data_IF_801882441135
#
_entry.id   IF_801882441135
#
_cell.length_a   1.000
_cell.length_b   1.000
_cell.length_c   1.000
_cell.angle_alpha   90.00
_cell.angle_beta   90.00
_cell.angle_gamma   90.00
#
_symmetry.space_group_name_H-M   'P 1'
#
loop_
_entity.id
_entity.type
_entity.pdbx_description
1 polymer ?
#
# COMPACT_ATOMS: atom_id res chain seq x y z
N UNK A 1 -62.64 17.40 45.29
CA UNK A 1 -61.78 16.59 45.47
C UNK A 1 -60.97 15.85 44.01
N UNK A 2 -59.77 16.37 43.69
CA UNK A 2 -59.28 16.45 43.04
C UNK A 2 -58.46 15.11 42.28
N UNK A 3 -59.06 14.01 41.62
CA UNK A 3 -57.96 12.96 41.41
C UNK A 3 -56.89 13.28 40.80
N UNK A 4 -55.97 13.47 41.05
CA UNK A 4 -54.63 13.59 39.96
C UNK A 4 -54.87 11.84 39.67
N UNK A 5 -55.33 11.87 38.21
CA UNK A 5 -55.31 11.02 37.14
C UNK A 5 -53.54 10.72 37.05
N UNK A 6 -52.99 10.00 37.24
CA UNK A 6 -51.80 9.34 37.10
C UNK A 6 -51.75 9.52 36.05
N UNK A 7 -51.32 10.29 35.14
CA UNK A 7 -50.80 10.21 33.66
C UNK A 7 -49.89 9.41 32.98
N UNK A 8 -49.04 8.67 33.77
CA UNK A 8 -48.33 7.52 33.55
C UNK A 8 -49.09 6.24 33.29
N UNK A 9 -50.58 6.21 34.14
CA UNK A 9 -51.39 4.62 33.65
C UNK A 9 -52.14 4.70 32.65
N UNK A 10 -52.40 6.22 32.16
CA UNK A 10 -53.33 5.88 31.21
C UNK A 10 -52.78 6.47 29.80
N UNK A 11 -51.62 6.88 29.92
CA UNK A 11 -50.56 7.17 28.25
C UNK A 11 -49.19 6.50 28.77
N UNK A 12 -49.24 4.79 29.27
CA UNK A 12 -48.41 4.04 29.52
C UNK A 12 -47.93 3.60 28.26
N UNK A 13 -48.21 3.13 27.08
CA UNK A 13 -47.71 2.77 26.44
C UNK A 13 -46.96 3.94 25.04
N UNK A 14 -47.38 5.43 25.53
CA UNK A 14 -46.59 6.38 25.17
C UNK A 14 -44.46 6.90 25.85
N UNK A 15 -44.93 6.25 27.06
CA UNK A 15 -43.68 5.84 27.63
C UNK A 15 -43.08 4.80 27.10
N UNK A 16 -43.87 3.60 26.71
CA UNK A 16 -42.44 2.05 26.05
C UNK A 16 -42.46 3.03 24.67
N UNK A 17 -42.93 3.61 23.51
CA UNK A 17 -42.66 4.47 22.75
C UNK A 17 -41.43 5.04 22.87
N UNK A 18 -41.28 5.96 24.30
CA UNK A 18 -39.80 7.17 24.28
C UNK A 18 -39.08 6.14 24.93
N UNK A 19 -39.30 4.64 25.48
CA UNK A 19 -38.19 3.84 26.13
C UNK A 19 -37.56 3.32 24.54
N UNK A 20 -38.60 2.70 23.68
CA UNK A 20 -38.18 2.35 22.39
C UNK A 20 -37.20 3.12 21.29
N UNK A 21 -37.78 4.28 20.93
CA UNK A 21 -36.85 5.60 20.49
C UNK A 21 -35.92 5.73 21.51
N UNK A 22 -35.56 5.82 22.34
CA UNK A 22 -34.18 6.07 23.27
C UNK A 22 -33.26 5.23 22.70
N UNK A 23 -33.94 3.64 23.14
CA UNK A 23 -32.76 2.60 22.31
C UNK A 23 -32.51 2.80 21.37
N UNK A 24 -33.46 2.89 20.44
CA UNK A 24 -32.90 3.05 18.94
C UNK A 24 -32.42 4.79 18.70
N UNK A 25 -32.31 5.64 19.66
CA UNK A 25 -31.17 6.68 19.08
C UNK A 25 -29.88 6.36 19.83
N UNK A 26 -29.65 5.74 20.88
CA UNK A 26 -27.99 5.42 21.38
C UNK A 26 -27.45 4.27 20.28
N UNK A 27 -28.79 3.23 19.60
CA UNK A 27 -27.73 2.05 18.70
C UNK A 27 -27.36 2.98 17.21
N UNK A 28 -28.21 3.81 17.14
CA UNK A 28 -27.82 5.00 15.43
C UNK A 28 -26.51 5.94 16.33
N UNK A 29 -25.99 6.37 17.10
CA UNK A 29 -25.35 7.46 17.83
C UNK A 29 -24.40 6.36 17.84
N UNK A 30 -24.10 5.23 18.47
CA UNK A 30 -23.06 4.12 18.76
C UNK A 30 -22.60 3.83 17.05
N UNK A 31 -23.26 3.90 16.20
CA UNK A 31 -22.70 3.29 14.95
C UNK A 31 -22.10 4.57 14.05
N UNK A 32 -22.86 5.59 14.51
CA UNK A 32 -22.38 7.00 13.94
C UNK A 32 -21.12 7.35 14.21
N UNK A 33 -20.98 6.98 15.45
CA UNK A 33 -19.72 7.12 16.14
C UNK A 33 -18.24 6.59 16.06
N UNK A 34 -18.93 4.77 15.72
CA UNK A 34 -18.08 3.98 15.20
C UNK A 34 -17.60 4.15 13.74
N UNK A 35 -18.14 4.66 12.71
CA UNK A 35 -18.24 5.17 11.67
C UNK A 35 -17.07 6.58 11.27
N UNK A 36 -18.04 7.07 12.40
CA UNK A 36 -16.94 8.85 12.64
C UNK A 36 -15.41 8.53 12.43
N UNK A 37 -14.84 7.77 13.94
CA UNK A 37 -13.92 7.00 14.47
C UNK A 37 -13.17 6.48 12.90
N UNK A 38 -13.38 5.20 12.31
CA UNK A 38 -13.12 4.59 10.98
C UNK A 38 -12.48 5.63 9.96
N UNK A 39 -13.31 6.91 9.86
CA UNK A 39 -13.44 7.73 8.53
C UNK A 39 -12.40 8.45 8.98
N UNK A 40 -12.43 8.67 10.77
CA UNK A 40 -10.71 9.70 11.18
C UNK A 40 -9.92 9.40 11.40
N UNK A 41 -9.50 7.63 11.37
CA UNK A 41 -8.42 6.99 11.13
C UNK A 41 -7.83 6.80 9.91
N UNK A 42 -8.77 6.32 8.81
CA UNK A 42 -8.41 6.97 7.46
C UNK A 42 -8.07 7.89 7.16
N UNK A 43 -8.86 8.86 7.93
CA UNK A 43 -7.76 10.67 7.11
C UNK A 43 -6.61 10.67 7.78
N UNK A 44 -6.33 10.34 9.15
CA UNK A 44 -5.10 10.13 9.70
C UNK A 44 -4.21 9.50 9.04
N UNK A 45 -4.35 8.43 8.77
CA UNK A 45 -3.58 7.78 7.85
C UNK A 45 -3.32 7.98 6.50
N UNK A 46 -4.11 8.76 5.89
CA UNK A 46 -3.99 9.44 4.51
C UNK A 46 -3.23 10.48 4.90
N UNK A 47 -3.31 11.68 5.89
CA UNK A 47 -2.42 12.99 6.36
C UNK A 47 -1.50 12.92 6.93
N UNK A 48 -0.65 11.31 7.08
CA UNK A 48 0.32 10.89 7.60
C UNK A 48 1.40 10.33 6.35
N UNK A 49 0.55 10.00 5.37
CA UNK A 49 1.06 9.34 4.31
C UNK A 49 1.39 11.01 3.26
N UNK A 50 0.10 11.63 3.11
CA UNK A 50 0.77 12.55 2.32
C UNK A 50 1.91 13.20 2.88
N UNK A 51 1.93 13.44 4.10
CA UNK A 51 3.20 14.21 5.06
C UNK A 51 4.18 13.76 4.96
N UNK A 52 4.42 12.49 5.09
CA UNK A 52 5.88 11.57 4.36
C UNK A 52 6.23 11.75 3.04
N UNK A 53 5.37 11.53 2.18
CA UNK A 53 5.12 11.78 0.68
C UNK A 53 5.98 13.30 0.33
N UNK A 54 5.28 14.28 1.11
CA UNK A 54 5.76 15.36 0.80
C UNK A 54 7.28 15.69 1.38
N UNK A 55 7.50 15.04 2.36
CA UNK A 55 8.96 14.86 3.33
C UNK A 55 9.79 14.29 2.27
N UNK A 56 9.64 13.33 1.52
CA UNK A 56 10.35 13.10 0.74
C UNK A 56 10.76 13.26 -0.80
N UNK A 57 9.57 14.18 -1.10
CA UNK A 57 9.69 15.25 -2.23
C UNK A 57 10.58 16.39 -1.96
N UNK A 58 10.35 16.90 -1.11
CA UNK A 58 11.52 17.87 -0.44
C UNK A 58 12.37 17.61 -0.22
N UNK A 59 12.70 16.26 0.53
CA UNK A 59 13.97 15.85 0.94
C UNK A 59 15.29 15.35 -0.64
N UNK A 60 14.12 14.80 -1.28
CA UNK A 60 15.33 13.83 -2.65
C UNK A 60 14.47 14.36 -4.20
N UNK A 61 14.33 15.95 -4.06
CA UNK A 61 14.06 16.96 -5.16
C UNK A 61 15.26 16.83 -5.73
N UNK A 62 16.39 16.36 -5.22
CA UNK A 62 17.59 16.53 -6.37
C UNK A 62 18.49 15.36 -5.38
N UNK A 63 18.56 14.10 -6.43
CA UNK A 63 19.76 13.40 -5.96
C UNK A 63 20.64 13.21 -6.28
N UNK A 64 21.52 13.22 -5.39
CA UNK A 64 23.20 13.45 -5.48
C UNK A 64 23.66 12.12 -5.16
N UNK A 65 25.10 12.26 -5.75
CA UNK A 65 25.49 10.44 -4.96
C UNK A 65 26.02 10.73 -3.53
N UNK A 66 26.12 11.59 -2.96
CA UNK A 66 26.05 11.92 -1.56
C UNK A 66 25.39 12.17 -1.07
N UNK A 67 23.43 12.71 -1.23
CA UNK A 67 22.60 12.20 -0.94
C UNK A 67 22.12 10.66 -0.61
N UNK A 68 22.30 10.06 -1.64
CA UNK A 68 22.48 8.62 -1.86
C UNK A 68 23.50 7.87 -1.13
N UNK A 69 24.27 8.16 -0.65
CA UNK A 69 25.12 7.30 0.14
C UNK A 69 25.04 7.76 1.73
N UNK A 70 24.43 9.11 1.95
CA UNK A 70 23.92 9.42 3.21
C UNK A 70 22.79 9.03 3.96
N UNK A 71 21.79 9.02 3.06
CA UNK A 71 20.47 8.77 3.01
C UNK A 71 19.97 7.61 4.33
N UNK A 72 18.89 7.98 4.96
CA UNK A 72 18.68 6.41 5.89
C UNK A 72 17.97 5.32 4.74
N UNK A 73 18.83 4.26 5.63
CA UNK A 73 18.68 2.72 5.10
C UNK A 73 16.35 2.62 4.58
N UNK A 74 15.83 3.02 5.62
CA UNK A 74 14.48 2.94 5.23
C UNK A 74 13.63 3.68 4.42
N UNK A 75 14.51 4.94 4.47
CA UNK A 75 13.79 6.26 3.00
C UNK A 75 14.29 5.81 2.08
N UNK A 76 15.37 5.57 1.67
CA UNK A 76 16.67 5.64 0.55
C UNK A 76 15.58 5.26 -0.89
N UNK A 77 14.90 3.60 -0.98
CA UNK A 77 14.25 3.68 -2.00
C UNK A 77 12.87 4.34 -2.00
N UNK A 78 12.10 4.99 -1.19
CA UNK A 78 11.31 5.35 -1.20
C UNK A 78 11.39 6.74 -1.98
N UNK A 79 12.18 7.67 -1.14
CA UNK A 79 13.10 8.66 -1.90
C UNK A 79 13.30 8.69 -3.57
N UNK A 80 14.11 7.78 -3.98
CA UNK A 80 14.33 7.28 -4.94
C UNK A 80 13.44 6.78 -5.94
N UNK A 81 12.32 6.47 -5.38
CA UNK A 81 10.71 5.89 -6.17
C UNK A 81 9.95 7.69 -6.39
N UNK A 82 9.91 7.99 -5.15
CA UNK A 82 9.11 9.88 -5.55
C UNK A 82 9.85 10.80 -6.05
N UNK A 83 11.04 10.36 -6.76
CA UNK A 83 11.76 11.06 -7.07
C UNK A 83 11.63 10.48 -8.90
N UNK A 84 11.65 9.68 -8.93
CA UNK A 84 11.25 9.38 -10.40
C UNK A 84 9.57 9.14 -11.08
N UNK A 85 9.18 9.18 -10.03
CA UNK A 85 7.14 9.87 -9.88
C UNK A 85 7.40 10.96 -10.37
N UNK A 86 8.01 11.80 -9.42
CA UNK A 86 7.95 13.33 -10.07
C UNK A 86 8.60 13.67 -11.17
N UNK A 87 9.42 12.47 -11.97
CA UNK A 87 9.76 13.23 -13.14
C UNK A 87 8.64 12.42 -14.36
N UNK A 88 8.32 11.34 -13.88
CA UNK A 88 7.43 10.84 -14.57
C UNK A 88 5.83 11.86 -14.71
N UNK A 89 5.54 12.11 -13.91
CA UNK A 89 4.53 13.41 -13.77
C UNK A 89 4.35 14.48 -14.65
N UNK A 90 5.76 15.12 -14.97
CA UNK A 90 5.88 16.16 -15.90
C UNK A 90 5.90 15.94 -17.59
N UNK A 91 5.66 14.30 -17.66
CA UNK A 91 5.62 14.13 -19.19
C UNK A 91 4.09 13.30 -19.55
N UNK A 92 4.11 13.88 -20.83
CA UNK A 92 2.77 13.96 -21.69
C UNK A 92 2.19 12.21 -21.76
N UNK A 93 3.02 11.61 -21.64
CA UNK A 93 3.20 10.09 -21.71
C UNK A 93 4.00 9.12 -21.04
N UNK A 94 3.04 9.13 -19.52
CA UNK A 94 4.12 8.56 -18.62
C UNK A 94 4.24 7.07 -19.28
N UNK A 95 3.71 6.08 -19.58
CA UNK A 95 3.91 5.05 -19.91
C UNK A 95 5.15 4.93 -20.80
N UNK A 96 5.33 5.33 -22.06
CA UNK A 96 6.47 5.59 -22.83
C UNK A 96 7.90 6.24 -22.09
N UNK A 97 7.38 7.28 -21.06
CA UNK A 97 8.78 7.83 -19.97
C UNK A 97 9.04 6.93 -18.90
N UNK A 98 8.50 6.39 -18.77
CA UNK A 98 8.74 4.63 -17.83
C UNK A 98 9.40 3.72 -18.10
N UNK A 99 9.24 3.45 -19.47
CA UNK A 99 9.59 2.27 -20.43
C UNK A 99 11.51 2.93 -20.88
N UNK A 100 11.11 4.19 -20.96
CA UNK A 100 12.28 4.74 -21.40
C UNK A 100 13.53 4.87 -19.74
N UNK A 101 12.90 4.33 -19.06
CA UNK A 101 13.87 4.24 -17.59
C UNK A 101 14.90 3.59 -17.49
N UNK A 102 16.07 3.51 -16.82
CA UNK A 102 16.89 2.44 -16.73
C UNK A 102 15.87 1.23 -15.85
N UNK A 103 16.45 0.19 -16.37
CA UNK A 103 16.01 -1.22 -16.03
C UNK A 103 16.12 -0.76 -14.27
N UNK A 104 17.37 -0.44 -13.71
CA UNK A 104 17.34 -0.31 -12.63
C UNK A 104 16.36 0.84 -11.54
N UNK A 105 15.64 1.67 -12.57
CA UNK A 105 14.72 2.51 -11.81
C UNK A 105 13.50 1.84 -12.18
N UNK A 106 13.07 1.09 -12.89
CA UNK A 106 11.67 0.25 -12.99
C UNK A 106 11.53 -0.51 -12.22
N UNK A 107 13.05 -1.83 -11.55
CA UNK A 107 12.63 -2.35 -10.77
C UNK A 107 12.45 -2.09 -9.70
N UNK A 108 13.39 -0.71 -8.48
CA UNK A 108 12.78 -0.38 -7.81
C UNK A 108 11.64 0.39 -7.90
N UNK A 109 11.17 0.57 -8.78
CA UNK A 109 10.06 1.42 -8.91
C UNK A 109 8.89 -0.08 -8.26
N UNK A 110 9.05 -0.84 -9.28
CA UNK A 110 8.21 -2.34 -9.07
C UNK A 110 8.29 -2.49 -7.56
N UNK A 111 9.68 -2.64 -7.07
CA UNK A 111 9.96 -3.24 -5.37
C UNK A 111 9.27 -2.03 -4.25
N UNK A 112 9.45 -1.05 -4.50
CA UNK A 112 8.35 0.17 -3.78
C UNK A 112 6.99 -0.47 -3.93
N UNK A 113 6.01 -0.76 -5.17
CA UNK A 113 4.74 -1.64 -4.62
C UNK A 113 4.68 -2.65 -4.39
N UNK A 114 5.77 -3.53 -4.63
CA UNK A 114 5.63 -4.72 -3.49
C UNK A 114 5.38 -4.69 -2.00
N UNK A 115 6.66 -3.70 -2.24
CA UNK A 115 6.60 -3.02 0.00
C UNK A 115 4.94 -2.46 0.22
N UNK A 116 4.56 -1.61 -0.40
CA UNK A 116 3.29 -0.83 -0.26
C UNK A 116 1.92 -2.05 -0.44
N UNK A 117 2.10 -2.73 -1.35
CA UNK A 117 0.72 -3.26 -2.09
C UNK A 117 1.00 -5.06 -1.72
N UNK A 118 1.97 -5.45 -1.62
CA UNK A 118 2.14 -6.77 -1.06
C UNK A 118 2.70 -7.43 0.06
N UNK A 119 2.74 -6.17 1.03
CA UNK A 119 3.22 -6.41 2.18
C UNK A 119 2.41 -7.47 3.36
N UNK A 120 0.93 -7.16 2.90
CA UNK A 120 -0.18 -8.11 3.88
C UNK A 120 -0.57 -9.37 2.88
N UNK A 121 -0.21 -9.12 1.65
CA UNK A 121 -1.04 -10.64 0.46
C UNK A 121 -0.19 -10.01 -0.47
N UNK A 122 0.82 -10.96 -1.16
CA UNK A 122 1.29 -10.84 -2.51
C UNK A 122 0.60 -10.64 -3.77
N UNK A 123 -0.84 -11.88 -3.66
CA UNK A 123 -1.24 -11.21 -4.55
C UNK A 123 -2.80 -10.27 -4.34
N UNK A 124 -2.41 -9.19 -3.96
CA UNK A 124 -3.09 -7.75 -3.71
C UNK A 124 -2.37 -7.09 -4.52
N UNK A 125 -1.03 -6.97 -4.76
CA UNK A 125 -0.09 -6.52 -5.44
C UNK A 125 -0.26 -6.87 -6.64
N UNK A 126 -0.63 -8.08 -7.25
CA UNK A 126 -0.67 -8.25 -8.42
C UNK A 126 -2.14 -8.16 -9.24
N UNK A 127 -3.42 -8.11 -7.87
CA UNK A 127 -4.94 -7.67 -7.99
C UNK A 127 -4.62 -6.32 -8.84
N UNK A 128 -3.61 -5.45 -8.46
CA UNK A 128 -4.31 -4.01 -8.16
C UNK A 128 -3.33 -3.34 -9.36
N UNK A 129 -1.79 -4.10 -9.37
CA UNK A 129 -1.42 -3.44 -10.63
C UNK A 129 -1.23 -3.53 -11.69
N UNK A 130 -0.45 -3.02 -12.60
CA UNK A 130 -0.36 -4.03 -13.92
C UNK A 130 0.94 -4.06 -14.47
N UNK A 131 1.29 -4.28 -15.76
CA UNK A 131 2.04 -4.18 -16.29
C UNK A 131 2.96 -3.16 -16.44
N UNK A 132 3.80 -3.08 -16.70
CA UNK A 132 5.50 -3.81 -16.65
C UNK A 132 5.60 -4.19 -15.41
N UNK A 133 4.99 -3.52 -14.31
CA UNK A 133 5.12 -3.64 -12.78
C UNK A 133 5.27 -5.40 -12.44
N UNK A 134 4.29 -6.44 -12.89
CA UNK A 134 4.04 -7.69 -12.28
C UNK A 134 5.14 -8.30 -12.99
N UNK A 135 5.53 -8.08 -14.21
CA UNK A 135 6.63 -8.56 -14.70
C UNK A 135 7.81 -8.25 -14.13
N UNK A 136 7.95 -7.17 -13.54
CA UNK A 136 9.71 -6.80 -13.11
C UNK A 136 9.78 -7.07 -11.19
N UNK A 137 8.24 -7.40 -11.07
CA UNK A 137 8.83 -7.95 -9.42
C UNK A 137 9.47 -8.71 -9.14
N UNK A 138 9.53 -10.09 -9.54
CA UNK A 138 10.33 -10.65 -9.34
C UNK A 138 12.02 -11.12 -9.19
N UNK A 139 12.26 -10.14 -10.93
CA UNK A 139 13.65 -9.49 -10.70
C UNK A 139 14.03 -8.54 -10.07
N UNK A 140 13.23 -7.50 -9.66
CA UNK A 140 13.77 -6.61 -8.66
C UNK A 140 13.85 -7.15 -7.30
N UNK A 141 13.32 -8.42 -6.61
CA UNK A 141 13.52 -8.70 -5.84
C UNK A 141 14.24 -9.50 -5.74
N UNK A 142 14.92 -10.29 -7.06
CA UNK A 142 16.30 -10.63 -6.95
C UNK A 142 17.56 -10.43 -7.40
N UNK A 143 17.70 -9.05 -7.55
CA UNK A 143 18.42 -7.77 -7.95
C UNK A 143 18.66 -7.85 -6.10
N UNK A 144 17.61 -7.19 -5.25
CA UNK A 144 18.08 -7.07 -4.11
C UNK A 144 18.18 -7.87 -3.10
N UNK A 145 18.97 -9.32 -3.83
CA UNK A 145 19.14 -10.69 -3.21
C UNK A 145 18.07 -10.82 -1.94
N UNK A 146 16.98 -10.89 -2.26
CA UNK A 146 15.86 -11.95 -1.65
C UNK A 146 15.21 -12.53 -2.25
N UNK A 147 16.25 -13.56 -2.45
CA UNK A 147 16.01 -14.96 -3.65
C UNK A 147 14.83 -15.62 -3.07
N UNK A 148 14.18 -15.79 -2.20
CA UNK A 148 12.89 -16.56 -1.44
C UNK A 148 11.80 -15.71 -1.72
N UNK A 149 11.90 -14.86 -1.62
CA UNK A 149 10.41 -13.48 -1.93
C UNK A 149 10.27 -14.23 -3.50
N UNK A 150 12.04 -13.68 -4.37
CA UNK A 150 11.81 -13.49 -5.78
C UNK A 150 10.75 -14.85 -6.36
N UNK A 151 11.70 -16.07 -5.74
CA UNK A 151 11.32 -17.46 -6.07
C UNK A 151 9.46 -17.35 -6.09
N UNK A 152 8.92 -16.87 -4.99
CA UNK A 152 7.28 -16.78 -4.70
C UNK A 152 6.14 -16.33 -5.64
N UNK A 153 7.11 -15.03 -5.75
CA UNK A 153 7.15 -13.66 -7.07
C UNK A 153 7.00 -14.05 -8.12
N UNK A 154 8.05 -14.78 -8.23
CA UNK A 154 8.02 -15.62 -9.83
C UNK A 154 7.27 -16.46 -10.34
N UNK A 155 6.75 -17.53 -8.96
CA UNK A 155 5.92 -18.32 -9.23
C UNK A 155 4.14 -17.90 -8.72
N UNK A 156 3.53 -17.11 -8.63
CA UNK A 156 2.74 -16.35 -8.34
C UNK A 156 2.74 -15.19 -9.27
N UNK A 157 3.72 -14.80 -10.04
CA UNK A 157 3.15 -13.70 -11.21
C UNK A 157 2.58 -14.71 -12.43
N UNK A 158 3.50 -15.98 -12.65
CA UNK A 158 2.74 -16.76 -13.77
C UNK A 158 1.08 -17.10 -13.79
N UNK A 159 0.60 -17.28 -12.24
CA UNK A 159 -1.09 -16.70 -12.61
C UNK A 159 -1.99 -15.70 -13.31
N UNK A 160 -1.00 -14.70 -13.42
CA UNK A 160 -1.11 -13.60 -13.60
C UNK A 160 -0.64 -12.20 -15.00
N UNK A 161 0.10 -13.34 -15.77
CA UNK A 161 0.38 -13.19 -16.68
C UNK A 161 -0.51 -13.52 -17.69
N UNK A 162 -1.42 -12.27 -18.66
CA UNK A 162 -1.86 -12.34 -19.44
C UNK A 162 -1.38 -13.23 -20.58
N UNK A 163 -0.15 -13.33 -21.06
CA UNK A 163 1.01 -14.07 -21.70
C UNK A 163 0.58 -15.83 -21.81
N UNK A 164 0.88 -15.93 -20.56
CA UNK A 164 0.96 -17.23 -19.89
C UNK A 164 -0.33 -18.29 -19.99
N UNK A 165 -0.79 -18.64 -21.30
CA UNK A 165 -2.11 -19.66 -21.45
C UNK A 165 -1.81 -21.30 -20.70
N UNK A 166 -0.80 -21.18 -19.94
CA UNK A 166 0.07 -22.57 -19.91
C UNK A 166 -0.81 -22.94 -18.21
N UNK A 167 -0.59 -21.63 -17.30
CA UNK A 167 -1.03 -21.52 -16.18
C UNK A 167 -2.13 -20.64 -15.73
N UNK A 168 -3.12 -21.22 -15.40
CA UNK A 168 -4.55 -20.89 -14.88
C UNK A 168 -4.67 -20.34 -13.60
N UNK A 169 -5.53 -19.05 -13.03
CA UNK A 169 -5.43 -18.85 -11.70
C UNK A 169 -5.85 -19.50 -10.54
N UNK A 170 -5.62 -20.55 -10.09
CA UNK A 170 -5.63 -21.05 -9.05
C UNK A 170 -5.88 -20.70 -7.50
N UNK A 171 -7.02 -20.34 -7.08
CA UNK A 171 -7.21 -20.17 -5.23
C UNK A 171 -6.30 -20.77 -4.30
N UNK A 172 -6.72 -21.84 -4.70
CA UNK A 172 -6.08 -22.74 -3.32
C UNK A 172 -4.21 -22.37 -3.46
N UNK A 173 -3.93 -22.55 -4.59
CA UNK A 173 -2.07 -22.07 -4.64
C UNK A 173 -1.92 -20.77 -4.80
N UNK A 174 -3.09 -19.81 -4.57
CA UNK A 174 -2.73 -18.45 -4.45
C UNK A 174 -2.53 -18.32 -2.85
N UNK A 175 -3.57 -18.83 -2.47
CA UNK A 175 -3.32 -18.59 -0.78
C UNK A 175 -2.32 -19.20 0.29
N UNK A 176 -1.88 -20.20 -0.72
CA UNK A 176 -0.48 -21.03 -0.41
C UNK A 176 0.49 -19.99 -0.32
N UNK A 177 1.04 -19.11 -1.78
CA UNK A 177 1.85 -18.31 -1.88
C UNK A 177 1.87 -17.34 -1.19
N UNK A 178 0.77 -16.56 -0.59
CA UNK A 178 0.61 -15.70 -0.14
C UNK A 178 0.97 -16.12 1.25
N UNK A 179 0.64 -17.43 1.90
CA UNK A 179 1.24 -17.56 2.88
C UNK A 179 2.87 -18.25 3.23
N UNK A 180 3.43 -18.36 2.15
CA UNK A 180 4.76 -18.49 2.25
C UNK A 180 5.41 -17.23 2.44
N UNK A 181 4.71 -15.91 1.26
CA UNK A 181 5.73 -15.10 0.97
C UNK A 181 5.23 -14.11 2.38
N UNK A 182 4.23 -14.20 3.63
CA UNK A 182 3.88 -13.57 4.50
C UNK A 182 5.02 -14.34 5.56
N UNK A 183 5.30 -15.37 5.27
CA UNK A 183 6.35 -15.72 6.20
C UNK A 183 7.78 -14.98 6.06
N UNK A 184 8.07 -15.19 5.06
CA UNK A 184 9.73 -14.57 4.98
C UNK A 184 10.02 -13.24 4.63
N UNK A 185 8.57 -12.59 3.88
CA UNK A 185 8.64 -11.03 3.64
C UNK A 185 8.90 -10.40 5.35
N UNK A 186 9.63 -9.12 4.29
CA UNK A 186 9.67 -8.31 5.93
C UNK A 186 9.91 -6.96 5.06
N UNK A 187 9.35 -6.07 4.53
CA UNK A 187 9.40 -4.83 4.15
C UNK A 187 10.32 -4.02 4.37
N UNK A 188 10.43 -3.75 5.79
CA UNK A 188 11.89 -2.68 6.20
C UNK A 188 12.63 -3.48 5.70
N UNK A 189 13.20 -4.91 5.97
CA UNK A 189 14.42 -6.07 5.49
C UNK A 189 14.67 -5.62 3.77
N UNK A 190 13.59 -5.60 3.26
CA UNK A 190 13.59 -5.38 1.61
C UNK A 190 13.86 -4.25 1.56
N UNK A 191 13.59 -3.30 1.99
CA UNK A 191 13.81 -1.65 1.68
C UNK A 191 14.84 -1.62 2.27
N UNK A 192 15.45 -2.17 2.91
CA UNK A 192 17.56 -2.10 3.52
C UNK A 192 18.42 -2.50 2.59
N UNK A 193 17.73 -3.45 2.04
CA UNK A 193 18.84 -4.56 0.85
C UNK A 193 18.49 -3.10 -0.33
N UNK A 194 17.10 -2.64 -0.82
CA UNK A 194 17.03 -1.89 -2.15
C UNK A 194 17.72 -0.93 -1.64
N UNK A 195 18.24 0.03 -0.80
CA UNK A 195 18.96 0.74 -0.67
C UNK A 195 20.22 0.46 -0.44
N UNK A 196 21.16 -0.85 -0.05
CA UNK A 196 22.30 -1.49 -0.36
C UNK A 196 22.69 -1.22 -1.69
N UNK A 197 21.52 -2.24 -2.24
CA UNK A 197 21.67 -1.92 -4.06
C UNK A 197 21.65 -0.39 -5.03
N UNK A 198 20.68 0.32 -4.33
CA UNK A 198 20.94 1.80 -4.87
C UNK A 198 22.05 2.04 -4.67
N UNK A 199 22.55 1.91 -3.49
CA UNK A 199 24.24 2.57 -3.17
C UNK A 199 25.02 1.83 -3.90
N UNK A 200 24.85 0.61 -4.47
CA UNK A 200 26.20 -0.20 -5.04
C UNK A 200 26.09 0.48 -6.47
N UNK A 201 24.88 0.63 -7.06
CA UNK A 201 24.39 0.94 -8.36
C UNK A 201 24.17 2.84 -8.46
N UNK A 202 24.48 3.59 -7.56
CA UNK A 202 24.23 4.95 -7.33
C UNK A 202 24.01 5.86 -8.76
N UNK A 203 24.91 5.73 -9.64
CA UNK A 203 25.09 6.02 -10.66
C UNK A 203 23.71 5.47 -11.55
N UNK A 204 22.73 4.55 -11.54
CA UNK A 204 22.06 4.38 -12.32
C UNK A 204 20.51 5.13 -12.09
N UNK A 205 20.57 6.11 -10.51
CA UNK A 205 19.40 6.63 -10.13
C UNK A 205 19.48 8.17 -10.00
N UNK A 206 20.86 9.01 -10.44
CA UNK A 206 20.89 10.17 -10.96
C UNK A 206 20.94 11.04 -12.35
N UNK A 207 19.89 9.74 -12.96
CA UNK A 207 19.90 10.84 -14.32
C UNK A 207 18.55 11.71 -14.20
N UNK A 208 18.27 12.82 -14.53
CA UNK A 208 17.42 14.01 -14.75
C UNK A 208 16.54 13.41 -15.75
#
# INVERSE_FOLDING_TARGET
MATRMNVFAEYWYLWLLLVVLAVAAFFVWGKAAAAARKHGEKRAEIEEKLRYEALLRKEYAVLTPQKIAEAPQDTLLDGVVCRLQQRLEKRPDMTKAFQACSMQEREMYALYYVCEDGAQKLSRFFRINGEPLLALAPQALLHVDAQEEARIAAEEYEMFDEGNEAVSLDRERLDQLDLAFKNVFCAARIKSLAADYIRADAQAFLQD
#
